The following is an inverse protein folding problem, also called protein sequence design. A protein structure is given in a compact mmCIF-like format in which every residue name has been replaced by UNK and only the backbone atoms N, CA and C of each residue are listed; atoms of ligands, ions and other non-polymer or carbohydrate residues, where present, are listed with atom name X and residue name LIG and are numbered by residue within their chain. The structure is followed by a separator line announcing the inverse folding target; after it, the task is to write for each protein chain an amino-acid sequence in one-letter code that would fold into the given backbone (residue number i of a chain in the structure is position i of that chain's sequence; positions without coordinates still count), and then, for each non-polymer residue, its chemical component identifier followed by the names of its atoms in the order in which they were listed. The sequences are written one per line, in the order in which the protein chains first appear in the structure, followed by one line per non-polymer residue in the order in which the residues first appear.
data_IF_175289238198
#
_entry.id   IF_175289238198
#
_cell.length_a   1.000
_cell.length_b   1.000
_cell.length_c   1.000
_cell.angle_alpha   90.00
_cell.angle_beta   90.00
_cell.angle_gamma   90.00
#
_symmetry.space_group_name_H-M   'P 1'
#
loop_
_entity.id
_entity.type
_entity.pdbx_description
1 polymer ?
#
# COMPACT_ATOMS: atom_id res chain seq x y z
N UNK A 1 -19.97 5.37 -5.53
CA UNK A 1 -19.05 4.98 -5.68
C UNK A 1 -18.85 3.57 -6.20
N UNK A 2 -19.68 2.53 -6.47
CA UNK A 2 -19.20 1.29 -6.77
C UNK A 2 -18.19 0.50 -7.83
N UNK A 3 -17.52 1.31 -8.89
CA UNK A 3 -16.61 1.08 -9.59
C UNK A 3 -15.28 1.59 -8.85
N UNK A 4 -15.15 2.89 -7.98
CA UNK A 4 -13.79 2.61 -7.71
C UNK A 4 -13.42 1.42 -6.41
N UNK A 5 -14.47 1.12 -5.79
CA UNK A 5 -14.62 -0.67 -4.76
C UNK A 5 -14.32 -1.67 -6.04
N UNK A 6 -15.00 -1.80 -6.74
CA UNK A 6 -14.80 -2.97 -7.76
C UNK A 6 -13.08 -2.63 -8.24
N UNK A 7 -12.55 -1.76 -8.53
CA UNK A 7 -11.48 -1.76 -9.32
C UNK A 7 -10.77 -1.50 -8.18
N UNK A 8 -10.63 -1.43 -7.03
CA UNK A 8 -9.41 -1.76 -5.61
C UNK A 8 -9.94 -3.09 -5.23
N UNK A 9 -10.69 -4.13 -5.47
CA UNK A 9 -10.55 -5.45 -5.10
C UNK A 9 -9.84 -6.19 -6.35
N UNK A 10 -9.98 -5.87 -7.60
CA UNK A 10 -9.88 -6.85 -8.58
C UNK A 10 -8.05 -6.10 -8.43
N UNK A 11 -8.13 -5.21 -8.34
CA UNK A 11 -6.32 -4.78 -8.12
C UNK A 11 -5.73 -5.19 -7.10
N UNK A 12 -6.13 -6.07 -5.84
CA UNK A 12 -5.53 -6.27 -5.35
C UNK A 12 -5.58 -7.97 -4.86
N UNK A 13 -7.27 -8.51 -5.50
CA UNK A 13 -6.78 -9.75 -5.95
C UNK A 13 -5.61 -10.21 -6.63
N UNK A 14 -5.30 -9.48 -7.72
CA UNK A 14 -4.69 -9.72 -9.12
C UNK A 14 -3.58 -9.64 -8.24
N UNK A 15 -3.06 -8.39 -7.41
CA UNK A 15 -1.86 -8.52 -6.64
C UNK A 15 -1.37 -9.57 -5.54
N UNK A 16 -2.48 -9.94 -5.01
CA UNK A 16 -2.07 -10.45 -3.90
C UNK A 16 -2.51 -12.10 -4.21
N UNK A 17 -2.79 -12.95 -5.26
CA UNK A 17 -2.88 -14.06 -5.97
C UNK A 17 -1.05 -13.93 -6.21
N UNK A 18 -0.36 -13.36 -6.91
CA UNK A 18 1.09 -13.81 -7.49
C UNK A 18 2.24 -13.54 -6.75
N UNK A 19 1.66 -11.84 -5.88
CA UNK A 19 2.85 -11.62 -4.50
C UNK A 19 2.24 -11.73 -3.34
N UNK A 20 3.40 -12.01 -2.77
CA UNK A 20 3.91 -12.23 -0.91
C UNK A 20 4.10 -10.59 -0.66
N UNK A 21 3.75 -9.82 -0.11
CA UNK A 21 3.89 -8.35 0.59
C UNK A 21 4.71 -8.42 1.69
N UNK A 22 5.62 -7.76 2.00
CA UNK A 22 6.52 -7.34 3.29
C UNK A 22 6.53 -6.25 3.12
N UNK A 23 6.47 -5.72 4.95
CA UNK A 23 6.77 -4.68 5.23
C UNK A 23 8.58 -4.74 4.75
N UNK A 24 8.63 -3.34 4.00
CA UNK A 24 10.38 -2.75 3.61
C UNK A 24 11.14 -1.86 5.11
N UNK A 25 12.14 -2.50 5.38
CA UNK A 25 13.01 -1.69 6.56
C UNK A 25 12.87 -0.20 6.50
N UNK A 26 12.49 0.51 5.03
CA UNK A 26 12.17 2.01 4.49
C UNK A 26 11.15 2.62 5.06
N UNK A 27 10.27 1.74 5.43
CA UNK A 27 8.70 2.31 6.11
C UNK A 27 9.25 2.69 7.39
N UNK A 28 9.03 3.72 7.68
CA UNK A 28 9.13 4.59 9.24
C UNK A 28 7.95 3.42 10.21
N UNK A 29 8.44 2.79 10.86
CA UNK A 29 7.37 2.07 11.94
C UNK A 29 7.68 2.91 13.62
N UNK A 30 6.70 3.48 14.11
CA UNK A 30 5.42 3.49 14.27
C UNK A 30 5.14 4.38 12.80
N UNK A 31 3.59 4.61 12.33
CA UNK A 31 3.32 4.73 10.92
C UNK A 31 2.99 6.00 11.20
N UNK A 32 3.29 7.07 11.01
CA UNK A 32 3.36 8.49 11.23
C UNK A 32 2.31 8.99 9.86
N UNK A 33 1.59 10.01 10.29
CA UNK A 33 0.66 10.54 8.72
C UNK A 33 1.64 11.87 8.44
N UNK A 34 1.81 12.07 7.30
CA UNK A 34 2.60 13.30 6.56
C UNK A 34 0.99 14.47 6.96
N UNK A 35 1.28 15.52 7.70
CA UNK A 35 0.27 16.47 8.03
C UNK A 35 -0.06 17.61 7.15
N UNK A 36 0.93 17.60 6.64
CA UNK A 36 1.06 18.44 5.22
C UNK A 36 0.97 18.22 4.17
N UNK A 37 0.52 17.36 3.57
CA UNK A 37 0.37 16.44 2.53
C UNK A 37 -1.94 17.14 2.48
N UNK A 38 -1.50 17.09 0.97
CA UNK A 38 -3.04 17.53 0.45
C UNK A 38 -4.06 15.98 0.37
N UNK A 39 -3.45 14.72 0.44
CA UNK A 39 -3.61 13.63 0.23
C UNK A 39 -2.98 12.94 1.82
N UNK A 40 -4.20 12.02 2.42
CA UNK A 40 -3.72 11.37 3.49
C UNK A 40 -2.67 10.55 3.29
N UNK A 41 -1.46 10.92 3.58
CA UNK A 41 -0.12 9.76 2.71
C UNK A 41 0.71 9.37 4.11
N UNK A 42 1.67 8.26 4.44
CA UNK A 42 2.61 8.01 5.42
C UNK A 42 3.88 9.39 5.46
N UNK A 43 4.42 9.50 6.76
CA UNK A 43 5.42 10.64 6.14
C UNK A 43 6.72 9.57 6.09
N UNK A 44 7.31 10.25 5.09
CA UNK A 44 8.47 9.38 3.89
C UNK A 44 7.71 7.54 3.30
N UNK A 45 6.76 7.82 2.54
CA UNK A 45 6.04 6.69 2.50
C UNK A 45 5.90 5.60 2.79
N UNK A 46 5.26 4.91 1.66
CA UNK A 46 4.95 2.99 2.79
C UNK A 46 5.85 2.37 1.41
N UNK A 47 6.68 1.27 1.63
CA UNK A 47 7.89 0.77 1.01
C UNK A 47 6.96 -0.76 1.39
N UNK A 48 6.82 -1.53 -0.02
CA UNK A 48 6.47 -3.10 0.45
C UNK A 48 7.91 -3.97 -0.43
N UNK A 49 8.14 -4.90 0.36
CA UNK A 49 8.75 -5.81 -0.74
C UNK A 49 7.69 -6.85 -1.05
N UNK A 50 7.98 -7.02 -2.72
CA UNK A 50 6.97 -7.95 -3.43
C UNK A 50 7.57 -9.23 -3.86
N UNK A 51 7.57 -10.48 -3.17
CA UNK A 51 8.10 -11.48 -3.56
C UNK A 51 6.95 -12.94 -4.39
N UNK A 52 7.26 -13.20 -5.57
CA UNK A 52 6.11 -13.82 -6.36
C UNK A 52 6.48 -15.26 -5.77
N UNK A 53 4.73 -15.84 -6.09
CA UNK A 53 4.61 -17.20 -5.27
C UNK A 53 5.28 -17.90 -6.61
#
# INVERSE_FOLDING_TARGET
MRFGLMQSKVGLTALLRKYRFTVNNKTKEPLKMNVKSFILTAEGGIWLDAHEI
#
